data_IF_637330717501
#
_entry.id   IF_637330717501
#
_cell.length_a   1.000
_cell.length_b   1.000
_cell.length_c   1.000
_cell.angle_alpha   90.00
_cell.angle_beta   90.00
_cell.angle_gamma   90.00
#
_symmetry.space_group_name_H-M   'P 1'
#
loop_
_entity.id
_entity.type
_entity.pdbx_description
1 polymer ?
#
# COMPACT_ATOMS: atom_id res chain seq x y z
N UNK A 1 0.54 -6.89 -7.65
CA UNK A 1 1.12 -6.14 -8.49
C UNK A 1 -0.20 -5.76 -9.75
N UNK A 2 -0.10 -6.36 -10.92
CA UNK A 2 -1.26 -5.73 -11.88
C UNK A 2 -2.30 -5.31 -11.81
N UNK A 3 -3.42 -5.78 -11.07
CA UNK A 3 -4.53 -5.12 -10.70
C UNK A 3 -4.76 -3.99 -10.17
N UNK A 4 -3.53 -3.84 -8.84
CA UNK A 4 -3.76 -3.07 -8.48
C UNK A 4 -2.79 -1.38 -9.45
N UNK A 5 -2.44 -1.63 -10.48
CA UNK A 5 -1.66 -0.87 -10.98
C UNK A 5 -2.54 -0.46 -12.22
N UNK A 6 -4.11 -1.32 -12.59
CA UNK A 6 -5.18 -0.74 -13.30
C UNK A 6 -5.86 -0.43 -12.91
N UNK A 7 -6.22 -0.64 -11.14
CA UNK A 7 -7.15 0.55 -10.76
C UNK A 7 -6.52 2.06 -10.53
N UNK A 8 -4.60 1.80 -9.94
CA UNK A 8 -4.08 3.30 -10.65
C UNK A 8 -4.54 4.09 -11.07
N UNK A 9 -4.11 3.35 -12.30
CA UNK A 9 -4.66 3.30 -13.76
C UNK A 9 -6.20 4.44 -14.15
N UNK A 10 -6.73 3.18 -13.55
CA UNK A 10 -8.31 4.14 -14.10
C UNK A 10 -8.70 5.32 -13.03
N UNK A 11 -8.18 4.89 -11.74
CA UNK A 11 -8.15 6.73 -10.83
C UNK A 11 -6.81 6.93 -10.48
N UNK A 12 -6.02 7.45 -10.64
CA UNK A 12 -5.09 8.18 -9.95
C UNK A 12 -5.23 9.15 -8.48
N UNK A 13 -6.32 9.05 -8.52
CA UNK A 13 -6.39 10.13 -6.80
C UNK A 13 -7.35 8.93 -6.16
N UNK A 14 -7.04 7.28 -6.23
CA UNK A 14 -7.72 6.64 -5.31
C UNK A 14 -6.67 6.24 -4.68
N UNK A 15 -6.46 6.58 -2.98
CA UNK A 15 -5.35 6.26 -2.41
C UNK A 15 -5.00 4.51 -2.36
N UNK A 16 -6.12 3.98 -2.28
CA UNK A 16 -6.08 2.32 -1.19
C UNK A 16 -5.70 1.39 -2.67
N UNK A 17 -5.64 1.89 -3.72
CA UNK A 17 -4.82 1.13 -5.07
C UNK A 17 -3.13 0.85 -4.67
N UNK A 18 -2.87 2.04 -4.22
CA UNK A 18 -1.31 2.08 -4.03
C UNK A 18 -0.98 1.75 -2.53
N UNK A 19 -1.92 1.37 -1.70
CA UNK A 19 -1.81 0.95 -0.37
C UNK A 19 -1.02 -1.04 -0.79
N UNK A 20 -1.79 -2.00 -1.91
CA UNK A 20 -2.07 -2.86 -2.71
C UNK A 20 -1.00 -3.07 -3.21
N UNK A 21 -0.59 -1.47 -4.44
CA UNK A 21 0.52 -1.69 -5.31
C UNK A 21 2.01 -1.75 -4.48
N UNK A 22 2.17 -1.17 -3.46
CA UNK A 22 3.33 -1.14 -2.58
C UNK A 22 3.16 -2.74 -1.94
N UNK A 23 2.10 -3.26 -1.48
CA UNK A 23 2.79 -4.58 -0.18
C UNK A 23 2.82 -5.45 -1.46
N UNK A 24 2.24 -5.55 -2.89
CA UNK A 24 2.45 -6.22 -3.84
C UNK A 24 4.11 -5.99 -4.20
N UNK A 25 4.63 -5.08 -4.69
CA UNK A 25 6.02 -4.81 -5.05
C UNK A 25 6.81 -5.61 -3.85
N UNK A 26 7.24 -5.52 -2.23
CA UNK A 26 7.21 -6.19 -1.13
C UNK A 26 7.17 -6.97 -1.56
N UNK A 27 6.37 -8.17 -1.75
CA UNK A 27 6.29 -9.36 -2.34
C UNK A 27 6.93 -9.79 -3.06
N UNK A 28 7.40 -8.86 -4.18
CA UNK A 28 8.11 -9.87 -5.25
C UNK A 28 9.52 -8.90 -5.22
N UNK A 29 9.91 -8.88 -4.28
CA UNK A 29 11.40 -8.18 -3.96
C UNK A 29 11.87 -6.92 -4.69
N UNK A 30 11.03 -6.35 -5.43
CA UNK A 30 11.21 -5.01 -6.74
C UNK A 30 11.11 -3.83 -5.80
N UNK A 31 12.47 -3.28 -5.29
CA UNK A 31 12.38 -2.39 -4.07
C UNK A 31 12.30 -0.97 -4.49
N UNK A 32 12.47 -0.68 -6.20
CA UNK A 32 12.52 0.27 -6.60
C UNK A 32 10.78 0.82 -6.27
N UNK A 33 10.16 -0.21 -7.05
CA UNK A 33 8.41 -0.47 -7.54
C UNK A 33 7.99 0.07 -6.30
N UNK A 34 8.43 -0.37 -4.83
CA UNK A 34 8.37 -0.46 -3.66
C UNK A 34 7.85 1.23 -3.31
N UNK A 35 9.03 1.25 -2.94
CA UNK A 35 9.32 3.03 -2.93
C UNK A 35 8.62 4.24 -3.57
N UNK A 36 8.12 3.83 -5.02
CA UNK A 36 8.06 4.69 -5.82
C UNK A 36 6.12 5.04 -5.51
N UNK A 37 5.46 3.49 -5.47
CA UNK A 37 4.18 3.16 -4.92
C UNK A 37 4.16 3.64 -3.40
N UNK A 38 4.94 3.16 -2.55
CA UNK A 38 4.87 4.09 -1.14
C UNK A 38 4.79 5.46 -1.30
N UNK A 39 5.85 6.34 -1.68
CA UNK A 39 5.90 7.80 -2.07
C UNK A 39 4.07 8.16 -2.81
N UNK A 40 3.65 7.65 -3.80
CA UNK A 40 2.52 7.77 -4.73
C UNK A 40 1.34 7.80 -3.40
N UNK A 41 1.37 6.98 -2.95
CA UNK A 41 0.66 7.00 -1.43
C UNK A 41 0.64 8.12 -0.84
N UNK A 42 1.69 8.47 -0.68
CA UNK A 42 1.76 9.28 0.40
C UNK A 42 1.56 11.00 0.18
N UNK A 43 1.86 10.86 -1.33
CA UNK A 43 1.50 12.27 -2.06
C UNK A 43 -0.29 12.55 -2.16
N UNK A 44 -0.75 11.39 -2.51
CA UNK A 44 -2.21 11.36 -2.71
C UNK A 44 -2.87 11.14 -1.36
N UNK A 45 -2.56 10.40 -0.61
CA UNK A 45 -3.11 10.67 0.48
C UNK A 45 -1.66 11.07 2.19
N UNK A 46 -1.93 12.09 2.49
CA UNK A 46 -0.75 12.88 3.30
C UNK A 46 -0.92 12.40 4.14
N UNK A 47 -2.21 11.75 4.96
CA UNK A 47 -2.46 11.73 6.02
C UNK A 47 -2.54 9.92 6.31
N UNK A 48 -1.84 9.45 5.56
CA UNK A 48 -2.17 7.84 5.71
C UNK A 48 -1.15 7.15 6.38
N UNK A 49 -1.47 6.46 7.38
CA UNK A 49 -0.83 5.65 8.49
C UNK A 49 -0.82 4.38 8.55
N UNK A 50 -0.22 3.41 8.48
CA UNK A 50 -0.37 2.02 8.34
C UNK A 50 -1.27 1.28 9.58
N UNK A 51 -0.83 2.33 10.81
CA UNK A 51 -1.98 1.61 11.71
C UNK A 51 -3.58 2.39 11.82
N UNK A 52 -3.56 3.55 11.13
CA UNK A 52 -4.76 4.21 10.37
C UNK A 52 -5.48 3.15 9.63
N UNK A 53 -4.59 2.52 8.40
CA UNK A 53 -5.20 1.39 7.47
C UNK A 53 -5.59 -0.09 8.16
N UNK A 54 -4.71 -0.22 8.99
CA UNK A 54 -4.85 -1.55 9.55
C UNK A 54 -6.37 -1.74 10.92
N UNK A 55 -6.75 -0.49 11.67
CA UNK A 55 -7.94 -0.55 12.06
C UNK A 55 -8.89 -0.53 11.30
N UNK A 56 -9.23 -0.30 9.87
CA UNK A 56 -10.41 -0.08 8.86
C UNK A 56 -11.41 -1.82 9.27
N UNK A 57 -9.66 -2.80 9.72
CA UNK A 57 -10.25 -4.35 9.49
C UNK A 57 -11.11 -4.90 8.61
N UNK A 58 -10.49 -4.30 7.04
CA UNK A 58 -11.26 -5.03 5.79
C UNK A 58 -11.61 -6.44 5.42
N UNK A 59 -10.14 -7.22 5.82
CA UNK A 59 -10.02 -8.44 5.63
C UNK A 59 -10.01 -8.98 7.09
N UNK A 60 -9.31 -10.60 7.09
CA UNK A 60 -9.45 -11.38 7.88
C UNK A 60 -7.85 -10.90 8.70
N UNK A 61 -7.88 -11.03 9.98
CA UNK A 61 -6.59 -10.53 10.81
C UNK A 61 -5.71 -10.84 10.31
N UNK A 62 -5.45 -11.91 9.92
CA UNK A 62 -4.44 -12.81 9.32
C UNK A 62 -3.31 -11.82 8.29
N UNK A 63 -4.60 -11.61 7.17
CA UNK A 63 -3.99 -10.86 5.90
C UNK A 63 -3.89 -9.14 6.57
N UNK A 64 -4.60 -8.28 7.43
CA UNK A 64 -4.22 -6.81 7.88
C UNK A 64 -2.49 -7.42 8.97
N UNK A 65 -2.37 -8.12 9.57
CA UNK A 65 -0.97 -8.40 9.75
C UNK A 65 -0.27 -8.20 8.60
N UNK A 66 -0.38 -9.50 7.80
CA UNK A 66 0.49 -9.12 6.49
C UNK A 66 0.72 -8.05 5.74
N UNK A 67 -0.54 -7.72 5.34
CA UNK A 67 -0.58 -6.16 4.76
C UNK A 67 0.40 -5.20 5.68
N UNK A 68 -0.08 -4.99 6.94
CA UNK A 68 0.76 -4.18 8.19
C UNK A 68 2.44 -4.24 7.96
N UNK A 69 2.96 -5.40 7.91
CA UNK A 69 4.23 -5.66 7.69
C UNK A 69 4.68 -5.25 6.50
N UNK A 70 4.41 -5.74 5.29
CA UNK A 70 4.23 -5.21 3.72
C UNK A 70 4.87 -3.98 3.61
N UNK A 71 3.60 -3.38 4.25
CA UNK A 71 3.47 -1.50 4.44
C UNK A 71 4.81 -0.96 5.65
N UNK A 72 4.93 -1.49 6.31
CA UNK A 72 5.93 -0.76 6.94
C UNK A 72 7.66 -1.18 6.16
N UNK A 73 7.49 -2.63 5.58
CA UNK A 73 8.68 -2.85 4.84
C UNK A 73 8.95 -1.74 3.80
N UNK A 74 7.80 -1.30 3.21
CA UNK A 74 7.57 -0.69 2.53
C UNK A 74 8.25 1.12 2.51
N UNK A 75 8.42 1.06 4.12
CA UNK A 75 8.81 2.33 4.77
C UNK A 75 7.26 3.85 5.01
N UNK A 76 6.57 3.12 4.79
CA UNK A 76 5.24 3.70 4.90
C UNK A 76 5.28 4.33 6.73
N UNK A 77 4.55 5.81 7.04
CA UNK A 77 4.56 6.25 8.33
C UNK A 77 3.26 5.40 9.19
N UNK A 78 3.57 5.13 10.69
CA UNK A 78 2.56 4.40 11.68
C UNK A 78 1.05 5.24 11.92
#
# INVERSE_FOLDING_TARGET
>A
ARYSALAVRANPGFSIPYVYLAASHVGLGNVEATHSAARRLIEVAPNFSVGGYVRTNLFRPYLMDALAVALRTAGLPE
#
